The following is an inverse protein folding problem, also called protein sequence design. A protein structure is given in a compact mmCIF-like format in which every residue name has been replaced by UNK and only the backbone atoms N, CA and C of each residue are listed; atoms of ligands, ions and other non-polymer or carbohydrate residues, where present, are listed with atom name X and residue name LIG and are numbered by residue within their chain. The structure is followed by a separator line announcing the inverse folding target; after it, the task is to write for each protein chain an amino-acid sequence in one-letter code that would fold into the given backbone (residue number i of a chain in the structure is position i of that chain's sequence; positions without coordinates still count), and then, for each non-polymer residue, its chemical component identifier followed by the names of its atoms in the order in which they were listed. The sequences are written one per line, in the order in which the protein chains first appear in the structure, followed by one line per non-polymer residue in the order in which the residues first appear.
data_IF_193621394481
#
_entry.id   IF_193621394481
#
_cell.length_a   1.000
_cell.length_b   1.000
_cell.length_c   1.000
_cell.angle_alpha   90.00
_cell.angle_beta   90.00
_cell.angle_gamma   90.00
#
_symmetry.space_group_name_H-M   'P 1'
#
loop_
_entity.id
_entity.type
_entity.pdbx_description
1 polymer ?
#
# COMPACT_ATOMS: atom_id res chain seq x y z
N UNK A 1 5.14 -22.09 6.88
CA UNK A 1 3.96 -21.49 7.38
C UNK A 1 4.41 -20.17 7.30
N UNK A 2 3.44 -19.15 7.69
CA UNK A 2 3.02 -17.92 7.94
C UNK A 2 2.27 -17.02 8.93
N UNK A 3 2.37 -16.14 9.43
CA UNK A 3 1.49 -15.46 10.49
C UNK A 3 0.80 -14.03 10.02
N UNK A 4 0.20 -13.46 10.18
CA UNK A 4 -0.20 -12.55 9.73
C UNK A 4 0.46 -11.68 11.05
N UNK A 5 0.57 -10.05 11.01
CA UNK A 5 1.23 -9.69 11.53
C UNK A 5 0.24 -8.29 11.84
N UNK A 6 -0.27 -7.37 11.14
CA UNK A 6 -1.28 -6.72 10.63
C UNK A 6 -2.10 -6.94 9.37
N UNK A 7 -3.31 -6.26 9.51
CA UNK A 7 -4.46 -6.24 8.47
C UNK A 7 -5.21 -4.84 9.04
N UNK A 8 -5.79 -4.32 7.41
CA UNK A 8 -6.67 -3.34 7.54
C UNK A 8 -6.56 -3.11 5.99
N UNK A 9 -7.82 -2.50 6.15
CA UNK A 9 -8.27 -1.62 4.55
C UNK A 9 -7.07 -0.59 4.39
N UNK A 10 -6.82 -0.72 2.91
CA UNK A 10 -6.24 0.90 2.75
C UNK A 10 -6.37 0.97 1.55
N UNK A 11 -6.44 2.26 0.94
CA UNK A 11 -6.58 2.23 -0.40
C UNK A 11 -5.43 2.75 -1.63
N UNK A 12 -5.29 1.56 -2.71
CA UNK A 12 -4.17 1.25 -3.17
C UNK A 12 -4.59 2.17 -4.74
N UNK A 13 -3.41 3.37 -5.13
CA UNK A 13 -3.93 4.35 -6.30
C UNK A 13 -3.33 2.48 -7.68
N UNK A 14 -4.59 2.95 -8.45
CA UNK A 14 -4.59 1.97 -9.39
C UNK A 14 -4.53 2.78 -11.18
N UNK A 15 -4.00 2.33 -11.95
CA UNK A 15 -4.48 2.58 -13.20
C UNK A 15 -4.80 2.07 -13.87
N UNK A 16 -6.35 2.41 -13.77
CA UNK A 16 -7.45 1.33 -14.89
C UNK A 16 -6.95 1.92 -16.67
N UNK A 17 -7.28 0.46 -17.30
CA UNK A 17 -7.71 0.63 -18.21
C UNK A 17 -8.37 1.74 -19.16
N UNK A 18 -9.18 2.32 -18.81
CA UNK A 18 -10.66 3.49 -18.92
C UNK A 18 -10.04 4.69 -18.21
N UNK A 19 -8.93 5.30 -18.19
CA UNK A 19 -8.18 6.40 -18.01
C UNK A 19 -8.46 7.05 -16.99
N UNK A 20 -9.24 6.88 -15.88
CA UNK A 20 -9.49 7.08 -14.51
C UNK A 20 -9.07 6.58 -13.80
N UNK A 21 -8.02 7.26 -13.04
CA UNK A 21 -6.80 7.35 -11.90
C UNK A 21 -7.59 7.06 -10.50
N UNK A 22 -7.49 5.92 -9.88
CA UNK A 22 -8.74 6.17 -8.58
C UNK A 22 -7.79 5.00 -7.50
N UNK A 23 -8.02 5.73 -6.14
CA UNK A 23 -7.74 5.17 -5.19
C UNK A 23 -8.85 3.78 -4.86
N UNK A 24 -8.55 2.62 -4.79
CA UNK A 24 -9.38 1.65 -4.34
C UNK A 24 -9.16 0.62 -3.23
N UNK A 25 -10.00 0.74 -2.17
CA UNK A 25 -10.34 -0.15 -1.24
C UNK A 25 -9.95 -1.24 -1.17
N UNK A 26 -9.12 -1.82 -0.19
CA UNK A 26 -8.73 -3.28 -0.48
C UNK A 26 -8.38 -2.86 0.85
N UNK A 27 -8.92 -4.77 0.80
CA UNK A 27 -7.69 -5.54 2.22
C UNK A 27 -6.19 -5.74 1.78
N UNK A 28 -5.31 -5.28 3.17
CA UNK A 28 -4.43 -5.36 3.26
C UNK A 28 -3.64 -6.39 4.29
N UNK A 29 -2.78 -7.86 4.10
CA UNK A 29 -2.11 -8.09 4.80
C UNK A 29 -1.04 -7.99 4.93
N UNK A 30 0.10 -8.19 6.21
CA UNK A 30 0.83 -7.98 6.24
C UNK A 30 1.74 -8.90 6.78
N UNK A 31 2.34 -10.21 5.99
CA UNK A 31 2.64 -11.72 6.50
C UNK A 31 4.09 -11.93 6.61
N UNK A 32 4.52 -12.67 7.99
CA UNK A 32 5.79 -13.07 8.53
C UNK A 32 5.93 -14.71 7.92
N UNK A 33 6.83 -14.73 7.05
CA UNK A 33 6.93 -16.14 6.62
C UNK A 33 8.21 -17.18 7.86
N UNK A 34 8.01 -18.03 7.79
CA UNK A 34 8.86 -18.69 8.90
C UNK A 34 10.39 -18.64 8.40
N UNK A 35 10.83 -18.50 7.37
CA UNK A 35 12.32 -17.99 6.83
C UNK A 35 12.03 -16.73 7.22
N UNK A 36 11.69 -15.83 7.74
CA UNK A 36 11.86 -14.10 8.00
C UNK A 36 11.41 -13.70 6.56
N UNK A 37 10.53 -14.23 5.93
CA UNK A 37 10.19 -12.55 4.66
C UNK A 37 8.92 -12.36 5.24
N UNK A 38 8.73 -10.71 5.12
CA UNK A 38 7.78 -10.24 4.94
C UNK A 38 7.19 -9.72 3.86
N UNK A 39 5.96 -9.88 3.49
CA UNK A 39 4.97 -9.60 2.04
C UNK A 39 3.33 -8.82 2.74
N UNK A 40 3.30 -8.27 2.01
CA UNK A 40 2.32 -7.42 1.96
C UNK A 40 1.86 -7.75 0.64
N UNK A 41 -0.09 -8.39 1.36
CA UNK A 41 -0.74 -8.96 0.23
C UNK A 41 -2.08 -7.88 -0.30
N UNK A 42 -2.59 -7.67 -1.32
CA UNK A 42 -4.10 -7.20 -1.49
C UNK A 42 -4.58 -7.93 -1.94
N UNK A 43 -6.05 -7.89 -0.93
CA UNK A 43 -7.36 -8.50 -2.04
C UNK A 43 -8.54 -7.82 -2.22
N UNK A 44 -9.33 -8.04 -2.41
CA UNK A 44 -10.46 -6.78 -2.84
C UNK A 44 -11.22 -6.81 -1.86
N UNK A 45 -11.13 -8.42 -1.07
CA UNK A 45 -12.36 -8.02 0.36
C UNK A 45 -11.25 -9.04 1.69
N UNK A 46 -11.71 -9.15 2.76
CA UNK A 46 -11.30 -10.92 3.75
C UNK A 46 -11.02 -11.60 3.18
N UNK A 47 -12.10 -12.26 2.60
CA UNK A 47 -12.32 -13.43 2.36
C UNK A 47 -12.13 -13.86 0.36
N UNK A 48 -11.33 -12.51 -0.29
CA UNK A 48 -11.35 -12.96 -1.79
C UNK A 48 -9.92 -13.75 -1.84
N UNK A 49 -9.94 -13.74 -3.25
CA UNK A 49 -8.01 -13.93 -3.86
C UNK A 49 -7.49 -12.79 -3.39
N UNK A 50 -5.69 -13.34 -3.46
CA UNK A 50 -5.07 -12.35 -3.28
C UNK A 50 -4.80 -11.77 -4.96
N UNK A 51 -4.81 -10.76 -5.06
CA UNK A 51 -4.75 -9.81 -6.57
C UNK A 51 -3.46 -9.45 -6.42
N UNK A 52 -3.02 -9.17 -5.19
CA UNK A 52 -1.26 -8.59 -5.55
C UNK A 52 -0.48 -9.00 -4.06
N UNK A 53 0.82 -9.41 -5.04
CA UNK A 53 1.35 -9.52 -3.66
C UNK A 53 3.08 -8.97 -3.37
N UNK A 54 3.46 -8.48 -2.41
CA UNK A 54 4.75 -7.16 -2.46
C UNK A 54 5.59 -7.65 -1.38
N UNK A 55 6.46 -7.99 -1.99
CA UNK A 55 7.53 -8.49 -1.31
C UNK A 55 8.47 -7.19 -0.03
N UNK A 56 8.46 -7.10 0.94
CA UNK A 56 9.14 -6.40 2.13
C UNK A 56 10.38 -5.86 1.57
N UNK A 57 10.99 -6.97 1.45
CA UNK A 57 12.45 -7.00 1.36
C UNK A 57 13.41 -6.41 0.45
N UNK A 58 12.19 -6.18 -0.51
CA UNK A 58 12.81 -5.21 -1.80
C UNK A 58 12.22 -3.57 -1.52
N UNK A 59 11.61 -2.85 -0.44
CA UNK A 59 11.06 -2.40 -0.15
C UNK A 59 12.32 -0.88 0.89
N UNK A 60 12.84 -0.23 -0.30
CA UNK A 60 13.61 0.70 0.39
C UNK A 60 13.67 1.89 1.05
N UNK A 61 11.99 1.98 1.32
CA UNK A 61 11.72 3.78 2.04
C UNK A 61 9.91 2.90 1.75
N UNK A 62 9.55 3.68 2.96
CA UNK A 62 8.19 4.24 3.25
C UNK A 62 8.06 5.64 3.96
N UNK A 63 7.61 6.89 2.58
CA UNK A 63 7.37 8.30 2.75
C UNK A 63 5.97 8.44 2.78
N UNK A 64 5.57 9.83 4.18
CA UNK A 64 4.47 9.80 4.21
C UNK A 64 4.32 11.21 2.77
N UNK A 65 2.73 11.63 2.53
CA UNK A 65 2.79 12.52 1.50
C UNK A 65 3.69 13.73 2.26
N UNK A 66 3.21 14.38 3.49
CA UNK A 66 4.37 15.46 3.61
C UNK A 66 5.36 15.75 4.03
N UNK A 67 5.79 14.07 3.24
CA UNK A 67 7.84 13.93 3.66
C UNK A 67 8.17 14.61 2.33
N UNK A 68 7.15 14.36 0.66
CA UNK A 68 7.07 13.80 -0.74
C UNK A 68 6.16 14.70 -1.22
N UNK A 69 5.47 15.79 -1.03
CA UNK A 69 4.77 16.29 -1.88
C UNK A 69 5.13 16.02 -3.45
N UNK A 70 5.71 15.62 -4.17
CA UNK A 70 6.11 16.29 -5.44
C UNK A 70 5.62 14.51 -5.99
N UNK A 71 5.06 13.27 -5.20
CA UNK A 71 4.79 12.29 -6.06
C UNK A 71 3.60 12.46 -7.50
N UNK A 72 3.79 11.99 -8.02
CA UNK A 72 2.87 12.04 -9.51
C UNK A 72 1.43 11.21 -9.33
N UNK A 73 0.95 11.17 -8.27
CA UNK A 73 0.00 10.04 -7.32
C UNK A 73 -1.08 10.30 -7.81
N UNK A 74 -1.78 11.54 -7.81
CA UNK A 74 -3.08 12.47 -8.00
C UNK A 74 -4.03 12.22 -6.38
N UNK A 75 -3.30 12.72 -5.19
CA UNK A 75 -3.92 12.16 -4.58
C UNK A 75 -5.33 12.79 -3.93
N UNK A 76 -6.09 11.91 -3.30
CA UNK A 76 -7.40 12.91 -3.35
C UNK A 76 -6.96 14.42 -2.57
N UNK A 77 -7.67 15.22 -2.61
CA UNK A 77 -7.81 16.68 -2.03
C UNK A 77 -8.25 16.49 -0.71
N UNK A 78 -9.64 16.41 -0.48
CA UNK A 78 -9.62 15.57 0.52
C UNK A 78 -9.71 14.77 2.01
N UNK A 79 -8.61 14.14 1.48
CA UNK A 79 -7.89 12.83 2.46
C UNK A 79 -6.57 14.09 3.02
N UNK A 80 -6.63 14.18 4.51
CA UNK A 80 -5.26 13.91 5.39
C UNK A 80 -4.00 13.92 5.03
N UNK A 81 -3.01 14.75 4.58
CA UNK A 81 -1.57 13.88 4.36
C UNK A 81 -1.18 12.77 4.66
N UNK A 82 -1.12 12.75 6.22
CA UNK A 82 -0.74 12.05 6.66
C UNK A 82 -1.14 10.24 6.65
N UNK A 83 -2.12 10.59 6.33
CA UNK A 83 -2.89 9.17 5.78
C UNK A 83 -2.43 8.42 4.59
N UNK A 84 -1.61 9.18 3.84
CA UNK A 84 -0.70 8.85 2.40
C UNK A 84 0.39 8.88 2.78
N UNK A 85 0.63 7.71 1.64
CA UNK A 85 1.85 7.06 2.23
C UNK A 85 2.78 6.54 0.69
N UNK A 86 4.15 6.31 0.39
CA UNK A 86 4.31 5.74 -0.63
C UNK A 86 5.92 4.52 -0.22
N UNK A 87 5.39 3.53 -0.73
CA UNK A 87 5.97 2.26 -0.62
C UNK A 87 6.86 2.12 -2.44
N UNK A 88 8.30 2.24 -1.79
CA UNK A 88 9.31 2.73 -2.88
C UNK A 88 10.22 0.69 -2.77
N UNK A 89 9.80 0.14 -4.21
CA UNK A 89 10.34 -0.90 -4.48
C UNK A 89 11.68 -1.14 -5.25
N UNK A 90 13.13 -1.26 -4.68
CA UNK A 90 14.21 -1.12 -5.93
C UNK A 90 14.39 -2.10 -6.87
N UNK A 91 13.44 -3.40 -6.66
CA UNK A 91 13.60 -4.44 -7.34
C UNK A 91 12.47 -4.35 -8.40
N UNK A 92 11.39 -4.05 -8.68
CA UNK A 92 10.34 -4.27 -9.20
C UNK A 92 10.28 -3.09 -10.03
N UNK A 93 10.73 -1.68 -9.67
CA UNK A 93 10.49 -0.30 -10.39
C UNK A 93 9.10 0.12 -10.22
N UNK A 94 8.62 -0.64 -8.72
CA UNK A 94 7.22 0.04 -8.63
C UNK A 94 6.63 0.65 -7.40
N UNK A 95 6.21 1.74 -7.19
CA UNK A 95 6.22 2.74 -6.53
C UNK A 95 4.46 2.52 -5.95
N UNK A 96 4.29 1.88 -5.29
CA UNK A 96 3.42 1.73 -4.67
C UNK A 96 2.22 3.42 -3.15
N UNK A 97 1.13 3.75 -4.17
CA UNK A 97 0.62 5.31 -3.34
C UNK A 97 -0.38 4.30 -2.62
N UNK A 98 -0.05 4.46 -1.34
CA UNK A 98 -1.25 4.11 -0.65
C UNK A 98 -2.37 4.95 0.47
N UNK A 99 -3.20 5.06 0.86
CA UNK A 99 -4.08 5.83 1.84
C UNK A 99 -4.51 4.94 3.11
N UNK A 100 -4.53 4.91 3.95
CA UNK A 100 -4.84 4.54 5.73
C UNK A 100 -6.16 4.89 5.67
N UNK A 101 -6.66 4.67 6.63
CA UNK A 101 -7.87 5.32 7.22
C UNK A 101 -7.50 6.45 8.40
N UNK A 102 -6.61 5.94 8.84
CA UNK A 102 -6.41 6.72 9.98
C UNK A 102 -4.90 7.17 10.22
N UNK A 103 -4.42 8.94 10.82
CA UNK A 103 -2.62 8.91 11.07
C UNK A 103 -2.14 8.08 11.97
N UNK A 104 -1.19 7.84 11.82
CA UNK A 104 -0.04 6.91 12.92
C UNK A 104 -0.02 8.84 13.59
N UNK A 105 0.17 9.76 13.21
CA UNK A 105 0.87 10.93 14.37
C UNK A 105 -0.38 11.58 14.53
N UNK A 106 0.04 11.41 16.07
CA UNK A 106 -1.38 12.03 16.64
C UNK A 106 -1.23 12.61 18.00
#
# INVERSE_FOLDING_TARGET
EFKIIAENYLQRYCTTWLFFKSYVKEYASLLLYENGSTVLEFRADQNDYVKYRYEMESCVGVYLRVEMDHARANWPTDINPECCFTLINQREDKILYLIAENSKIT
#
